data_IF_014129033734
#
_entry.id   IF_014129033734
#
_cell.length_a   1.000
_cell.length_b   1.000
_cell.length_c   1.000
_cell.angle_alpha   90.00
_cell.angle_beta   90.00
_cell.angle_gamma   90.00
#
_symmetry.space_group_name_H-M   'P 1'
#
loop_
_entity.id
_entity.type
_entity.pdbx_description
1 polymer ?
#
# COMPACT_ATOMS: atom_id res chain seq x y z
N UNK A 1 -15.24 -1.29 -4.25
CA UNK A 1 -14.60 -2.31 -4.89
C UNK A 1 -13.37 -1.59 -4.93
N UNK A 2 -12.33 -2.23 -3.76
CA UNK A 2 -11.02 -1.83 -4.31
C UNK A 2 -10.40 -2.15 -5.42
N UNK A 3 -10.14 -1.25 -6.42
CA UNK A 3 -9.35 -1.83 -7.83
C UNK A 3 -8.00 -1.24 -7.80
N UNK A 4 -7.23 -2.83 -7.96
CA UNK A 4 -5.74 -2.02 -7.80
C UNK A 4 -5.41 -1.10 -9.47
N UNK A 5 -6.30 -0.60 -10.05
CA UNK A 5 -5.88 0.04 -10.83
C UNK A 5 -4.63 0.53 -11.28
N UNK A 6 -3.93 0.09 -12.21
CA UNK A 6 -1.94 0.61 -12.39
C UNK A 6 -3.44 2.78 -13.05
N UNK A 7 -3.57 2.97 -12.14
CA UNK A 7 -3.31 4.57 -12.48
C UNK A 7 -2.13 5.52 -12.35
N UNK A 8 -1.45 6.25 -13.59
CA UNK A 8 -0.55 6.93 -13.33
C UNK A 8 -0.63 8.41 -12.01
N UNK A 9 0.70 8.51 -11.40
CA UNK A 9 0.72 9.07 -10.60
C UNK A 9 -0.07 10.28 -10.38
N UNK A 10 -0.74 10.76 -9.63
CA UNK A 10 -1.68 11.76 -9.60
C UNK A 10 -0.88 13.31 -9.85
N UNK A 11 -1.54 13.59 -10.73
CA UNK A 11 -0.67 15.31 -11.19
C UNK A 11 -1.41 16.49 -10.86
N UNK A 12 -2.48 16.13 -9.69
CA UNK A 12 -2.94 17.54 -9.32
C UNK A 12 -3.38 17.26 -7.53
N UNK A 13 -3.53 18.14 -6.58
CA UNK A 13 -3.99 17.76 -5.22
C UNK A 13 -2.46 17.24 -4.55
N UNK A 14 -1.68 16.71 -5.28
CA UNK A 14 -0.20 16.50 -4.39
C UNK A 14 0.00 17.04 -3.09
N UNK A 15 0.45 16.34 -1.98
CA UNK A 15 0.60 16.84 -0.91
C UNK A 15 1.61 16.37 -0.62
N UNK A 16 2.22 15.07 -0.94
CA UNK A 16 3.78 14.41 -0.14
C UNK A 16 4.24 13.42 -1.72
N UNK A 17 5.54 13.37 -1.67
CA UNK A 17 6.15 12.51 -2.59
C UNK A 17 7.29 11.84 -1.59
N UNK A 18 6.89 10.63 -1.69
CA UNK A 18 8.32 9.88 -1.01
C UNK A 18 8.77 8.77 -1.88
N UNK A 19 10.49 9.13 -2.54
CA UNK A 19 10.97 8.68 -3.59
C UNK A 19 11.46 7.24 -2.52
N UNK A 20 11.76 5.97 -3.29
CA UNK A 20 12.63 4.75 -2.54
C UNK A 20 11.59 4.16 -1.36
N UNK A 21 10.28 4.35 -1.80
CA UNK A 21 9.54 3.42 -0.97
C UNK A 21 9.22 1.91 -1.25
N UNK A 22 9.04 1.34 -0.64
CA UNK A 22 9.23 0.04 -1.03
C UNK A 22 7.92 -0.50 -0.40
N UNK A 23 6.90 -1.10 -1.63
CA UNK A 23 5.01 -1.40 -1.29
C UNK A 23 5.26 -3.40 -0.73
N UNK A 24 4.31 -3.34 -0.18
CA UNK A 24 4.06 -4.51 0.55
C UNK A 24 2.49 -4.71 0.89
N UNK A 25 1.79 -5.45 -0.63
CA UNK A 25 0.16 -6.19 0.27
C UNK A 25 0.61 -7.01 0.89
N UNK A 26 -0.32 -7.44 1.32
CA UNK A 26 -0.11 -9.03 2.56
C UNK A 26 1.10 -8.54 3.15
N UNK A 27 2.15 -9.74 2.71
CA UNK A 27 2.91 -10.07 3.06
C UNK A 27 3.99 -10.15 1.59
N UNK A 28 3.83 -9.89 0.69
CA UNK A 28 4.32 -9.69 -0.77
C UNK A 28 4.51 -8.80 -1.00
N UNK A 29 6.03 -8.33 -1.35
CA UNK A 29 6.65 -6.92 -2.04
C UNK A 29 6.68 -7.23 -3.20
N UNK A 30 6.08 -5.73 -3.30
CA UNK A 30 5.96 -5.18 -5.17
C UNK A 30 7.49 -4.56 -5.36
N UNK A 31 8.71 -4.44 -4.52
CA UNK A 31 9.71 -4.00 -4.71
C UNK A 31 9.76 -2.51 -4.83
N UNK A 32 11.27 -1.42 -4.99
CA UNK A 32 11.44 -0.15 -4.46
C UNK A 32 10.03 0.42 -5.88
N UNK A 33 9.86 1.66 -4.78
CA UNK A 33 8.89 2.50 -6.21
C UNK A 33 8.78 4.20 -5.25
N UNK A 34 7.79 4.42 -5.51
CA UNK A 34 7.48 6.29 -5.02
C UNK A 34 6.02 5.87 -4.66
N UNK A 35 5.89 6.24 -3.60
CA UNK A 35 4.99 6.57 -3.05
C UNK A 35 4.59 8.36 -3.08
N UNK A 36 2.99 8.31 -3.52
CA UNK A 36 2.24 9.61 -3.63
C UNK A 36 1.37 9.27 -2.80
N UNK A 37 0.86 11.22 -2.31
CA UNK A 37 0.08 10.99 -1.15
C UNK A 37 -0.82 12.43 -1.79
N UNK A 38 -1.81 12.33 -2.46
CA UNK A 38 -2.71 13.07 -2.64
C UNK A 38 -3.94 13.82 -1.92
N UNK A 39 -4.59 14.60 -2.58
CA UNK A 39 -5.71 15.11 -1.34
C UNK A 39 -6.99 13.51 -1.56
N UNK A 40 -7.01 13.62 -3.01
CA UNK A 40 -8.29 12.27 -3.09
C UNK A 40 -7.63 11.19 -2.97
N UNK A 41 -6.57 10.46 -2.98
CA UNK A 41 -5.75 9.03 -3.34
C UNK A 41 -4.40 9.11 -2.45
N UNK A 42 -4.02 7.88 -2.43
CA UNK A 42 -2.51 7.42 -2.20
C UNK A 42 -2.18 6.77 -3.45
N UNK A 43 -1.27 7.27 -4.06
CA UNK A 43 -0.68 6.28 -5.30
C UNK A 43 0.82 5.40 -5.13
N UNK A 44 0.97 4.03 -5.28
CA UNK A 44 2.19 4.11 -5.61
C UNK A 44 2.52 3.61 -6.89
N UNK A 45 3.77 3.60 -7.73
CA UNK A 45 4.34 3.02 -8.90
C UNK A 45 5.68 2.84 -8.84
N UNK A 46 6.44 2.09 -8.76
CA UNK A 46 7.83 1.29 -9.43
C UNK A 46 8.01 2.20 -10.53
N UNK A 47 9.48 1.64 -11.07
CA UNK A 47 10.44 2.65 -11.82
C UNK A 47 9.56 2.60 -13.29
N UNK A 48 9.24 1.32 -13.66
CA UNK A 48 8.60 1.51 -14.61
C UNK A 48 6.56 2.24 -15.27
N UNK A 49 6.49 2.65 -13.95
CA UNK A 49 5.60 3.42 -13.95
C UNK A 49 4.10 2.12 -13.89
N UNK A 50 4.53 1.09 -13.53
CA UNK A 50 3.28 0.38 -12.79
C UNK A 50 2.79 0.48 -11.31
N UNK A 51 1.70 0.53 -10.88
CA UNK A 51 1.27 0.17 -9.70
C UNK A 51 0.09 0.44 -9.42
N UNK A 52 -0.27 0.89 -8.36
CA UNK A 52 -2.08 0.60 -7.69
C UNK A 52 -1.91 2.56 -6.89
N UNK A 53 -3.71 2.43 -6.63
CA UNK A 53 -4.06 3.59 -6.04
C UNK A 53 -4.82 2.83 -5.27
N UNK A 54 -4.94 3.69 -3.95
CA UNK A 54 -6.00 3.40 -2.99
C UNK A 54 -6.51 4.55 -2.62
N UNK A 55 -8.02 4.91 -2.97
CA UNK A 55 -8.83 6.16 -2.33
C UNK A 55 -9.09 6.00 -1.33
N UNK A 56 -8.82 6.95 -0.31
CA UNK A 56 -8.95 7.65 0.86
C UNK A 56 -10.55 6.63 1.66
N UNK A 57 -11.49 6.62 1.31
CA UNK A 57 -12.73 6.45 1.14
C UNK A 57 -12.84 4.51 2.15
N UNK A 58 -11.64 3.88 0.58
CA UNK A 58 -11.04 2.45 1.07
C UNK A 58 -10.24 2.32 2.11
N UNK A 59 -9.42 3.12 2.68
CA UNK A 59 -8.57 2.81 3.85
C UNK A 59 -9.54 2.83 5.08
N UNK A 60 -9.57 1.95 5.75
CA UNK A 60 -10.54 1.61 6.96
C UNK A 60 -9.60 2.30 8.15
N UNK A 61 -7.97 2.38 7.91
CA UNK A 61 -7.22 2.34 9.15
C UNK A 61 -6.26 2.59 8.88
N UNK A 62 -4.97 3.88 9.37
CA UNK A 62 -4.03 4.24 8.81
C UNK A 62 -3.17 3.65 9.79
N UNK A 63 -1.98 3.39 9.97
CA UNK A 63 -0.46 4.06 10.99
C UNK A 63 0.34 4.17 10.82
N UNK A 64 1.25 4.96 11.69
CA UNK A 64 2.91 4.69 11.85
C UNK A 64 3.12 3.59 12.87
N UNK A 65 3.83 2.88 11.79
CA UNK A 65 4.34 1.65 12.34
C UNK A 65 5.71 1.63 12.63
N UNK A 66 6.23 1.56 13.85
CA UNK A 66 7.76 2.21 13.88
C UNK A 66 8.42 0.90 14.97
N UNK A 67 7.30 -0.04 15.56
CA UNK A 67 7.67 -1.63 16.14
C UNK A 67 8.03 -2.90 15.04
N UNK A 68 9.67 -2.72 15.55
CA UNK A 68 9.74 -3.73 14.26
C UNK A 68 9.22 -5.51 15.20
N UNK A 69 8.79 -5.86 15.47
CA UNK A 69 8.21 -6.99 16.89
C UNK A 69 7.40 -7.58 15.76
N UNK A 70 6.65 -6.98 14.68
CA UNK A 70 5.59 -8.02 14.03
C UNK A 70 5.91 -7.87 12.34
N UNK A 71 6.32 -6.69 12.33
CA UNK A 71 7.33 -6.71 10.33
C UNK A 71 8.26 -6.18 10.83
N UNK A 72 9.68 -6.56 10.08
CA UNK A 72 10.59 -6.56 10.02
C UNK A 72 11.18 -4.96 9.94
N UNK A 73 10.32 -3.98 9.02
CA UNK A 73 10.39 -2.65 9.04
C UNK A 73 9.92 -1.51 9.41
N UNK A 74 10.10 -0.71 9.87
CA UNK A 74 9.31 0.56 9.90
C UNK A 74 8.34 1.01 8.55
N UNK A 75 7.15 1.58 8.98
CA UNK A 75 6.21 1.57 7.46
C UNK A 75 5.31 2.08 8.09
N UNK A 76 4.79 3.29 6.58
CA UNK A 76 3.12 3.28 7.00
C UNK A 76 2.03 2.13 7.01
N UNK A 77 1.21 1.70 7.67
CA UNK A 77 0.42 0.36 7.57
C UNK A 77 -0.64 1.13 7.26
N UNK A 78 -1.57 0.91 6.37
CA UNK A 78 -2.96 0.59 5.92
C UNK A 78 -3.47 -0.70 5.76
N UNK A 79 -4.74 -0.21 6.72
CA UNK A 79 -5.98 -1.75 6.64
C UNK A 79 -7.35 -1.09 5.77
N UNK A 80 -7.25 -1.37 4.77
CA UNK A 80 -8.30 -1.58 3.75
C UNK A 80 -9.78 -2.26 3.89
N UNK A 81 -11.01 -1.95 3.94
CA UNK A 81 -12.03 -2.03 3.91
C UNK A 81 -12.61 -3.54 3.33
N UNK A 82 -12.22 -3.86 1.94
CA UNK A 82 -12.08 -5.13 1.35
C UNK A 82 -10.68 -5.63 1.48
N UNK A 83 -10.88 -6.84 0.49
CA UNK A 83 -10.08 -7.80 0.41
C UNK A 83 -9.21 -7.39 -0.68
N UNK A 84 -7.95 -7.20 -0.93
CA UNK A 84 -7.12 -7.10 -2.33
C UNK A 84 -7.32 -8.20 -2.87
N UNK A 85 -7.72 -8.20 -4.28
CA UNK A 85 -7.87 -9.00 -5.04
C UNK A 85 -6.71 -9.41 -6.09
N UNK A 86 -5.33 -9.62 -5.22
CA UNK A 86 -4.48 -10.16 -6.09
C UNK A 86 -4.62 -11.54 -6.91
N UNK A 87 -5.01 -11.29 -8.06
CA UNK A 87 -5.36 -12.59 -9.15
C UNK A 87 -4.32 -13.77 -9.34
N UNK A 88 -3.90 -14.17 -8.11
CA UNK A 88 -2.97 -15.24 -8.89
C UNK A 88 -2.89 -16.01 -7.63
N UNK A 89 -3.37 -16.17 -6.36
CA UNK A 89 -3.53 -17.33 -5.22
C UNK A 89 -4.19 -18.15 -4.38
N UNK A 90 -4.81 -19.34 -5.30
CA UNK A 90 -5.37 -20.51 -4.75
C UNK A 90 -5.04 -21.24 -3.77
N UNK A 91 -4.71 -20.55 -2.41
CA UNK A 91 -4.07 -21.62 -1.54
C UNK A 91 -5.09 -21.38 -0.33
N UNK A 92 -5.71 -22.57 0.11
CA UNK A 92 -6.28 -22.93 0.92
C UNK A 92 -6.04 -22.71 2.49
N UNK A 93 -6.56 -21.59 3.15
CA UNK A 93 -6.35 -21.50 4.44
C UNK A 93 -7.52 -21.15 4.82
N UNK A 94 -8.39 -22.03 5.84
CA UNK A 94 -9.24 -22.07 6.52
C UNK A 94 -9.21 -21.40 7.53
N UNK A 95 -8.99 -20.11 7.43
CA UNK A 95 -9.24 -19.24 8.91
C UNK A 95 -10.72 -18.40 8.53
N UNK A 96 -11.80 -18.67 8.95
CA UNK A 96 -12.91 -17.42 8.99
C UNK A 96 -12.48 -15.97 9.40
N UNK A 97 -11.60 -15.18 9.04
CA UNK A 97 -11.31 -13.90 9.46
C UNK A 97 -11.68 -13.34 7.93
N UNK A 98 -12.26 -12.14 8.07
CA UNK A 98 -12.49 -11.84 7.11
C UNK A 98 -11.92 -11.10 6.54
N UNK A 99 -10.85 -11.78 5.46
CA UNK A 99 -9.63 -10.94 4.38
C UNK A 99 -9.39 -9.51 4.78
N UNK A 100 -9.43 -8.74 5.06
CA UNK A 100 -9.23 -7.63 5.51
C UNK A 100 -7.98 -6.96 4.15
N UNK A 101 -7.69 -6.62 3.27
CA UNK A 101 -6.58 -5.96 2.58
C UNK A 101 -5.53 -5.32 3.56
N UNK A 102 -4.52 -5.96 3.19
CA UNK A 102 -3.47 -5.17 4.12
C UNK A 102 -2.20 -4.50 2.98
N UNK A 103 -1.76 -3.51 3.54
CA UNK A 103 -1.10 -2.72 2.92
C UNK A 103 0.30 -1.89 3.60
N UNK A 104 1.61 -2.11 3.24
CA UNK A 104 2.57 -1.50 4.50
C UNK A 104 3.69 -0.62 2.87
N UNK A 105 3.80 0.49 2.93
CA UNK A 105 4.92 1.25 2.94
C UNK A 105 5.90 1.75 3.91
N UNK A 106 6.89 1.21 3.14
CA UNK A 106 8.15 1.34 4.00
C UNK A 106 9.30 1.89 2.91
N UNK A 107 9.75 3.24 3.41
CA UNK A 107 10.45 4.19 2.63
C UNK A 107 12.16 3.89 3.20
N UNK A 108 13.15 3.91 2.45
CA UNK A 108 14.40 4.14 2.87
C UNK A 108 14.75 5.68 4.04
N UNK A 109 14.23 6.56 3.98
CA UNK A 109 14.23 7.39 4.43
C UNK A 109 13.23 7.21 5.33
N UNK A 110 13.50 7.53 6.82
CA UNK A 110 12.72 7.52 7.92
C UNK A 110 12.58 8.74 8.92
N UNK A 111 13.38 9.58 8.01
CA UNK A 111 13.46 10.92 8.69
C UNK A 111 12.07 12.09 8.56
N UNK A 112 11.13 11.35 7.88
CA UNK A 112 9.25 11.10 8.29
C UNK A 112 9.11 11.49 9.65
#
# INVERSE_FOLDING_TARGET
>A
MVVMTSFPPPTEGLQHIQEKTEAFVQDKSYGVGTLYIATDRLSWCDSSGQGFSLEYPAISLHAICRDTSQFPHECLYCMLEMPVDDNETDEASDDSTEKVGEIRFVPEDKSI
#
